data_IF_438398237507
#
_entry.id   IF_438398237507
#
_cell.length_a   1.000
_cell.length_b   1.000
_cell.length_c   1.000
_cell.angle_alpha   90.00
_cell.angle_beta   90.00
_cell.angle_gamma   90.00
#
_symmetry.space_group_name_H-M   'P 1'
#
loop_
_entity.id
_entity.type
_entity.pdbx_description
1 polymer ?
#
# COMPACT_ATOMS: atom_id res chain seq x y z
N UNK A 1 14.44 -7.22 1.14
CA UNK A 1 14.90 -7.91 1.50
C UNK A 1 15.32 -7.61 2.54
N UNK A 2 14.81 -8.41 3.62
CA UNK A 2 15.23 -8.05 5.15
C UNK A 2 16.08 -8.65 5.78
N UNK A 3 16.91 -7.25 5.93
CA UNK A 3 17.86 -8.04 6.82
C UNK A 3 17.94 -8.11 8.34
N UNK A 4 18.46 -9.07 8.78
CA UNK A 4 18.50 -9.61 10.11
C UNK A 4 19.38 -9.93 10.95
N UNK A 5 20.57 -9.45 10.72
CA UNK A 5 22.29 -9.14 10.44
C UNK A 5 22.44 -8.09 11.36
N UNK A 6 21.72 -6.70 11.38
CA UNK A 6 21.51 -5.55 12.23
C UNK A 6 20.59 -5.62 13.69
N UNK A 7 21.24 -5.11 14.37
CA UNK A 7 20.53 -5.05 15.73
C UNK A 7 18.81 -4.31 15.36
N UNK A 8 18.11 -3.83 14.58
CA UNK A 8 17.08 -3.57 13.80
C UNK A 8 16.57 -3.67 12.83
N UNK A 9 15.72 -4.75 12.67
CA UNK A 9 15.02 -5.51 11.20
C UNK A 9 14.81 -4.23 10.95
N UNK A 10 15.40 -4.48 8.89
CA UNK A 10 14.92 -3.16 8.18
C UNK A 10 14.63 -3.53 7.20
N UNK A 11 13.85 -2.76 6.57
CA UNK A 11 13.29 -3.13 4.91
C UNK A 11 14.43 -2.32 3.99
N UNK A 12 14.90 -3.10 3.04
CA UNK A 12 15.53 -2.93 2.15
C UNK A 12 15.05 -2.35 0.71
N UNK A 13 15.03 -1.05 0.32
CA UNK A 13 14.90 -0.68 -1.23
C UNK A 13 15.97 -0.83 -1.85
N UNK A 14 15.63 -1.61 -2.98
CA UNK A 14 17.01 -2.23 -4.07
C UNK A 14 16.35 -2.10 -5.71
N UNK A 15 17.41 -2.55 -6.62
CA UNK A 15 17.44 -2.16 -7.97
C UNK A 15 16.58 -0.64 -8.24
N UNK A 16 17.68 0.27 -8.40
CA UNK A 16 17.82 1.71 -8.38
C UNK A 16 17.42 2.03 -9.92
N UNK A 17 17.68 0.52 -10.79
CA UNK A 17 18.16 1.07 -12.37
C UNK A 17 17.22 1.74 -13.59
N UNK A 18 15.83 2.09 -12.78
CA UNK A 18 15.11 2.58 -13.33
C UNK A 18 14.61 3.66 -12.77
N UNK A 19 14.91 4.27 -11.32
CA UNK A 19 14.62 5.02 -10.66
C UNK A 19 15.55 6.62 -12.01
N UNK A 20 14.33 7.38 -11.95
CA UNK A 20 14.57 8.93 -12.55
C UNK A 20 14.30 9.93 -11.83
N UNK A 21 15.14 11.41 -11.88
CA UNK A 21 15.02 11.99 -11.44
C UNK A 21 13.56 12.60 -11.44
N UNK A 22 12.61 13.02 -10.72
CA UNK A 22 11.56 14.11 -10.97
C UNK A 22 11.89 15.28 -10.20
N UNK A 23 12.10 16.61 -11.13
CA UNK A 23 12.70 17.78 -10.27
C UNK A 23 11.71 17.93 -9.35
N UNK A 24 11.04 18.86 -8.79
CA UNK A 24 9.86 18.80 -7.42
C UNK A 24 8.68 18.26 -7.49
N UNK A 25 8.02 18.78 -5.94
CA UNK A 25 6.69 18.21 -5.87
C UNK A 25 5.66 18.84 -7.05
N UNK A 26 4.85 18.04 -7.87
CA UNK A 26 4.02 18.49 -8.81
C UNK A 26 4.76 18.41 -10.22
N UNK A 27 6.14 18.10 -10.32
CA UNK A 27 6.57 17.48 -11.50
C UNK A 27 6.60 16.65 -11.45
N UNK A 28 5.71 16.54 -13.65
CA UNK A 28 5.69 15.09 -13.63
C UNK A 28 6.47 14.32 -15.07
N UNK A 29 7.04 13.52 -14.73
CA UNK A 29 8.12 12.78 -16.10
C UNK A 29 7.28 12.00 -17.02
N UNK A 30 7.01 12.75 -18.41
CA UNK A 30 6.72 11.60 -19.49
C UNK A 30 7.95 10.68 -19.99
N UNK A 31 7.49 9.48 -19.86
CA UNK A 31 8.36 8.69 -20.21
C UNK A 31 7.77 7.40 -20.96
N UNK A 32 8.28 5.96 -21.91
CA UNK A 32 8.25 5.18 -21.73
C UNK A 32 7.60 4.15 -20.93
N UNK A 33 6.42 3.74 -20.77
CA UNK A 33 5.87 2.82 -19.75
C UNK A 33 6.97 1.04 -19.12
N UNK A 34 7.67 1.59 -18.12
CA UNK A 34 8.63 0.68 -17.56
C UNK A 34 8.51 0.30 -16.36
N UNK A 35 9.05 -0.83 -15.59
CA UNK A 35 8.74 -1.37 -14.71
C UNK A 35 8.32 -2.61 -14.51
N UNK A 36 7.40 -3.19 -13.47
CA UNK A 36 6.78 -4.33 -13.04
C UNK A 36 5.11 -3.68 -13.44
N UNK A 37 4.61 -4.46 -14.73
CA UNK A 37 3.12 -4.03 -14.74
C UNK A 37 1.75 -4.48 -14.08
N UNK A 38 2.73 -5.46 -12.97
CA UNK A 38 1.55 -5.81 -12.03
C UNK A 38 1.10 -4.83 -10.85
N UNK A 39 2.27 -3.42 -10.42
CA UNK A 39 2.28 -2.57 -9.63
C UNK A 39 2.23 -1.33 -9.92
N UNK A 40 1.97 -1.24 -11.60
CA UNK A 40 1.99 -0.12 -12.37
C UNK A 40 0.87 0.82 -12.42
N UNK A 41 1.17 2.05 -11.95
CA UNK A 41 -0.35 2.85 -11.82
C UNK A 41 -0.73 3.27 -12.97
N UNK A 42 -2.06 3.36 -13.28
CA UNK A 42 -3.12 3.11 -14.46
C UNK A 42 -2.18 4.41 -15.47
N UNK A 43 -2.06 5.61 -15.25
CA UNK A 43 -1.44 6.45 -15.97
C UNK A 43 0.07 6.67 -16.28
N UNK A 44 0.76 5.53 -15.93
CA UNK A 44 1.74 5.27 -16.38
C UNK A 44 1.93 4.47 -17.79
N UNK A 45 0.78 3.73 -17.70
CA UNK A 45 0.42 2.79 -18.64
C UNK A 45 0.07 3.83 -20.28
N UNK A 46 1.09 4.15 -21.30
CA UNK A 46 1.06 5.30 -21.95
C UNK A 46 -0.20 5.26 -23.11
N UNK A 47 -0.90 3.90 -23.28
CA UNK A 47 -2.14 4.07 -24.34
C UNK A 47 -3.13 5.15 -23.62
N UNK A 48 -3.29 5.55 -22.24
CA UNK A 48 -4.21 6.19 -21.73
C UNK A 48 -3.81 7.92 -21.66
N UNK A 49 -2.78 8.40 -22.06
CA UNK A 49 -2.18 9.76 -22.00
C UNK A 49 -2.22 10.27 -23.36
N UNK A 50 -2.22 11.63 -23.05
CA UNK A 50 -2.25 12.30 -24.48
C UNK A 50 -0.50 13.20 -24.74
N UNK A 51 0.24 12.34 -24.32
CA UNK A 51 1.56 12.33 -24.45
C UNK A 51 2.90 11.28 -24.96
N UNK A 52 3.41 12.43 -26.60
CA UNK A 52 3.64 11.73 -27.48
C UNK A 52 5.71 11.94 -27.47
N UNK A 53 6.17 10.80 -27.97
CA UNK A 53 7.82 11.20 -28.43
C UNK A 53 7.32 12.18 -29.64
N UNK A 54 9.17 11.89 -29.89
CA UNK A 54 8.99 12.72 -31.61
C UNK A 54 8.97 11.92 -32.73
N UNK A 55 8.72 10.38 -31.97
CA UNK A 55 8.16 9.12 -32.96
C UNK A 55 6.87 8.51 -33.12
N UNK A 56 6.30 9.62 -32.13
CA UNK A 56 5.00 9.04 -31.80
C UNK A 56 4.50 8.04 -31.37
N UNK A 57 5.62 7.71 -30.28
CA UNK A 57 5.27 6.64 -28.96
C UNK A 57 4.47 7.15 -28.17
N UNK A 58 3.01 6.87 -27.28
CA UNK A 58 2.54 7.35 -26.87
C UNK A 58 3.49 6.66 -25.14
N UNK A 59 3.59 8.11 -24.24
CA UNK A 59 4.19 7.90 -23.10
C UNK A 59 3.45 8.38 -21.74
N UNK A 60 3.87 7.20 -20.57
CA UNK A 60 3.49 7.34 -19.20
C UNK A 60 3.88 8.33 -18.93
N UNK A 61 2.72 8.87 -18.17
CA UNK A 61 2.94 10.03 -17.06
C UNK A 61 3.37 9.73 -15.68
N UNK A 62 4.49 10.43 -15.30
CA UNK A 62 5.07 9.91 -14.00
C UNK A 62 5.35 10.40 -12.88
N UNK A 63 4.44 10.59 -11.56
CA UNK A 63 4.96 11.28 -10.46
C UNK A 63 5.39 10.59 -9.21
N UNK A 64 5.73 11.12 -8.22
CA UNK A 64 5.67 10.49 -7.12
C UNK A 64 4.27 9.59 -6.18
N UNK A 65 3.28 10.08 -6.84
CA UNK A 65 1.85 9.56 -6.50
C UNK A 65 1.98 8.13 -7.27
N UNK A 66 2.58 7.58 -7.98
CA UNK A 66 2.41 6.26 -8.75
C UNK A 66 3.72 5.23 -8.21
N UNK A 67 4.51 5.72 -7.43
CA UNK A 67 4.82 4.89 -6.38
C UNK A 67 4.46 4.37 -4.90
N UNK A 68 3.41 5.65 -4.82
CA UNK A 68 2.93 5.78 -3.67
C UNK A 68 1.60 4.37 -3.86
N UNK A 69 0.87 4.48 -5.16
CA UNK A 69 -0.05 3.35 -6.03
C UNK A 69 0.79 1.95 -5.66
N UNK A 70 1.33 1.42 -6.22
CA UNK A 70 2.40 0.37 -6.74
C UNK A 70 2.73 0.44 -4.77
N UNK A 71 2.78 1.02 -4.06
CA UNK A 71 3.20 0.72 -2.67
C UNK A 71 1.85 -0.08 -2.37
N UNK A 72 0.64 1.23 -2.44
CA UNK A 72 -1.02 -0.15 -2.18
C UNK A 72 -1.31 -1.14 -2.54
N UNK A 73 -0.74 -1.39 -3.92
CA UNK A 73 -0.87 -2.82 -4.65
C UNK A 73 -0.41 -3.33 -3.80
N UNK A 74 0.82 -3.79 -3.29
CA UNK A 74 1.71 -4.57 -2.06
C UNK A 74 1.20 -4.41 -0.91
N UNK A 75 0.70 -3.47 -0.39
CA UNK A 75 0.07 -3.74 1.05
C UNK A 75 -1.56 -4.45 0.74
N UNK A 76 -2.23 -4.27 -0.29
CA UNK A 76 -3.12 -4.90 -0.62
C UNK A 76 -3.08 -6.25 -0.68
N UNK A 77 -1.81 -6.64 -1.09
CA UNK A 77 -1.63 -8.35 -1.73
C UNK A 77 -0.98 -8.94 -0.80
N UNK A 78 -0.43 -8.21 0.29
CA UNK A 78 -0.21 -8.89 1.53
C UNK A 78 -1.23 -9.11 2.67
N UNK A 79 -2.21 -8.62 2.54
CA UNK A 79 -3.66 -9.11 3.13
C UNK A 79 -4.49 -9.49 2.34
N UNK A 80 -4.70 -9.37 1.11
CA UNK A 80 -5.61 -10.60 -0.10
C UNK A 80 -4.32 -11.65 -0.45
N UNK A 81 -4.32 -13.13 -0.06
CA UNK A 81 -3.36 -13.89 -0.69
C UNK A 81 -4.00 -14.49 -1.85
N UNK A 82 -5.45 -14.14 -2.38
CA UNK A 82 -5.46 -14.50 -3.81
C UNK A 82 -5.31 -13.38 -4.78
N UNK A 83 -3.99 -13.33 -5.27
CA UNK A 83 -3.78 -12.70 -6.03
C UNK A 83 -2.85 -13.65 -6.81
N UNK A 84 -3.49 -14.14 -8.18
CA UNK A 84 -2.97 -14.74 -8.84
C UNK A 84 -3.77 -14.37 -10.65
N UNK A 85 -2.74 -13.31 -10.81
CA UNK A 85 -3.08 -12.64 -12.09
C UNK A 85 -2.61 -14.42 -12.96
N UNK A 86 -2.93 -15.19 -13.03
CA UNK A 86 -1.74 -16.18 -13.54
C UNK A 86 -2.09 -16.33 -15.36
N UNK A 87 -3.25 -15.67 -15.90
CA UNK A 87 -3.87 -15.80 -16.82
C UNK A 87 -4.21 -14.86 -18.09
N UNK A 88 -4.13 -13.61 -17.89
CA UNK A 88 -4.34 -12.48 -18.50
C UNK A 88 -3.22 -12.29 -19.40
N UNK A 89 -3.36 -12.43 -20.45
CA UNK A 89 -2.66 -12.84 -21.83
C UNK A 89 -2.58 -11.57 -22.91
N UNK A 90 -3.24 -10.20 -22.41
CA UNK A 90 -2.99 -8.43 -22.99
C UNK A 90 -2.98 -7.95 -22.12
N UNK A 91 -1.72 -6.93 -22.16
CA UNK A 91 -1.99 -5.47 -21.21
C UNK A 91 -2.97 -5.00 -20.97
N UNK A 92 -3.99 -4.85 -22.03
CA UNK A 92 -5.41 -4.22 -21.35
C UNK A 92 -6.06 -4.91 -20.79
N UNK A 93 -6.88 -6.52 -20.91
CA UNK A 93 -7.23 -7.39 -19.91
C UNK A 93 -6.16 -7.15 -18.43
N UNK A 94 -4.86 -7.01 -18.38
CA UNK A 94 -4.21 -6.63 -17.23
C UNK A 94 -4.48 -5.45 -16.28
N UNK A 95 -4.26 -4.22 -16.96
CA UNK A 95 -4.93 -2.78 -16.59
C UNK A 95 -6.42 -3.06 -16.35
N UNK A 96 -6.81 -3.58 -16.82
CA UNK A 96 -8.42 -3.75 -16.46
C UNK A 96 -8.60 -4.40 -15.04
N UNK A 97 -8.05 -5.30 -14.69
CA UNK A 97 -7.79 -6.14 -13.87
C UNK A 97 -7.24 -5.54 -12.52
N UNK A 98 -6.06 -5.04 -12.53
CA UNK A 98 -5.89 -4.31 -11.51
C UNK A 98 -6.21 -3.35 -11.48
N UNK A 99 -6.82 -2.25 -11.89
CA UNK A 99 -8.24 -1.50 -11.79
C UNK A 99 -9.08 -1.71 -10.77
N UNK A 100 -9.99 -2.59 -11.55
CA UNK A 100 -11.20 -3.74 -10.71
C UNK A 100 -10.59 -3.77 -9.48
N UNK A 101 -9.70 -4.57 -9.33
CA UNK A 101 -9.02 -5.40 -8.25
C UNK A 101 -9.05 -3.84 -7.05
N UNK A 102 -8.29 -2.83 -7.15
CA UNK A 102 -7.96 -1.38 -6.76
C UNK A 102 -9.63 -0.98 -5.80
N UNK A 103 -10.42 -1.40 -6.71
CA UNK A 103 -11.65 -0.82 -6.90
C UNK A 103 -12.51 -1.47 -5.99
N UNK A 104 -11.95 -2.88 -5.87
CA UNK A 104 -12.79 -3.95 -5.11
C UNK A 104 -12.22 -4.10 -3.37
N UNK A 105 -11.22 -3.42 -3.24
CA UNK A 105 -10.75 -3.98 -1.69
C UNK A 105 -11.13 -3.47 -0.48
N UNK A 106 -12.52 -2.86 -1.03
CA UNK A 106 -13.51 -2.16 0.10
C UNK A 106 -14.13 -3.07 0.53
N UNK A 107 -14.47 -4.19 0.31
CA UNK A 107 -15.43 -5.16 0.97
C UNK A 107 -15.27 -6.50 1.30
N UNK A 108 -14.24 -7.21 1.42
CA UNK A 108 -13.85 -8.23 2.27
C UNK A 108 -13.08 -8.51 3.23
N UNK A 109 -12.19 -7.77 3.36
CA UNK A 109 -10.88 -7.50 4.45
C UNK A 109 -11.80 -6.57 5.49
N UNK A 110 -12.31 -6.11 5.49
CA UNK A 110 -12.71 -5.07 6.73
C UNK A 110 -13.36 -5.63 7.95
N UNK A 111 -13.73 -6.72 8.04
CA UNK A 111 -14.49 -7.45 9.02
C UNK A 111 -13.66 -7.06 10.06
N UNK A 112 -12.56 -7.18 10.43
CA UNK A 112 -11.65 -7.27 11.72
C UNK A 112 -11.06 -5.47 12.46
N UNK A 113 -11.15 -5.17 13.57
CA UNK A 113 -11.11 -3.71 13.87
C UNK A 113 -9.92 -3.48 14.12
N UNK A 114 -8.45 -4.08 13.63
CA UNK A 114 -7.30 -3.06 12.94
C UNK A 114 -7.28 -3.31 11.50
N UNK A 115 -8.24 -3.74 10.93
CA UNK A 115 -7.44 -3.93 9.10
C UNK A 115 -8.73 -2.94 8.47
N UNK A 116 -9.90 -2.45 9.24
CA UNK A 116 -10.37 -1.44 8.59
C UNK A 116 -9.68 0.13 8.68
N UNK A 117 -9.04 0.19 9.62
CA UNK A 117 -8.26 1.66 9.02
C UNK A 117 -6.93 1.31 8.29
N UNK A 118 -6.26 0.37 8.71
CA UNK A 118 -5.25 -0.28 6.95
C UNK A 118 -6.37 -0.27 6.20
N UNK A 119 -7.08 -0.35 5.95
CA UNK A 119 -7.90 -0.43 4.38
C UNK A 119 -8.23 0.88 4.09
N UNK A 120 -8.35 1.69 4.64
CA UNK A 120 -8.47 3.16 4.59
C UNK A 120 -7.54 3.73 3.64
N UNK A 121 -6.59 3.46 4.54
CA UNK A 121 -4.99 3.68 4.12
C UNK A 121 -4.64 3.59 2.75
N UNK A 122 -4.78 1.82 2.64
CA UNK A 122 -4.68 1.54 1.02
C UNK A 122 -4.95 2.10 0.26
N UNK A 123 -6.88 2.42 0.58
CA UNK A 123 -7.83 3.08 -0.59
C UNK A 123 -7.55 4.34 -0.70
N UNK A 124 -7.01 5.14 0.18
CA UNK A 124 -6.24 6.16 0.15
C UNK A 124 -5.63 6.20 -0.98
N UNK A 125 -4.61 5.21 -1.14
CA UNK A 125 -3.06 5.06 -2.25
C UNK A 125 -3.68 4.49 -3.67
N UNK A 126 -4.85 3.97 -3.54
CA UNK A 126 -5.14 3.66 -4.82
C UNK A 126 -6.53 4.05 -5.04
N UNK A 127 -6.35 5.60 -5.16
CA UNK A 127 -7.41 6.61 -5.95
C UNK A 127 -7.07 6.24 -7.50
N UNK A 128 -7.72 6.51 -8.39
CA UNK A 128 -7.74 6.38 -10.18
C UNK A 128 -7.20 7.85 -10.07
N UNK A 129 -7.63 8.88 -9.73
CA UNK A 129 -6.72 10.11 -9.71
C UNK A 129 -5.49 10.23 -9.02
N UNK A 130 -4.73 10.45 -10.20
CA UNK A 130 -3.21 10.87 -9.24
C UNK A 130 -2.97 12.17 -8.06
N UNK A 131 -3.70 13.04 -8.66
CA UNK A 131 -4.53 14.08 -7.81
C UNK A 131 -5.00 13.82 -6.65
N UNK A 132 -6.12 12.94 -6.46
CA UNK A 132 -6.94 12.27 -5.30
C UNK A 132 -6.18 11.34 -4.32
N UNK A 133 -5.04 10.88 -4.80
CA UNK A 133 -4.08 10.31 -3.97
C UNK A 133 -3.56 10.66 -2.80
N UNK A 134 -2.83 9.69 -1.93
CA UNK A 134 -2.31 9.81 -0.70
C UNK A 134 -0.94 10.32 -0.85
N UNK A 135 -0.05 11.19 -0.20
CA UNK A 135 1.07 11.50 -0.62
C UNK A 135 1.86 10.23 0.92
N UNK A 136 3.13 10.17 0.63
CA UNK A 136 3.53 9.01 1.18
C UNK A 136 4.03 9.84 2.83
N UNK A 137 3.84 10.95 3.37
CA UNK A 137 3.75 11.40 4.62
C UNK A 137 2.52 11.37 5.17
N UNK A 138 1.32 11.23 4.61
CA UNK A 138 0.17 11.56 5.05
C UNK A 138 0.14 10.33 5.34
N UNK A 139 0.57 8.86 3.95
CA UNK A 139 0.50 7.53 3.98
C UNK A 139 0.69 7.18 5.70
N UNK A 140 2.63 7.78 6.26
CA UNK A 140 3.40 7.54 7.07
C UNK A 140 2.22 7.94 8.36
N UNK A 141 2.35 9.44 8.50
CA UNK A 141 1.65 9.65 9.61
C UNK A 141 -0.09 8.67 10.16
N UNK A 142 -0.35 8.31 9.21
CA UNK A 142 -1.80 7.44 9.22
C UNK A 142 -1.50 6.12 9.64
N UNK A 143 -0.29 5.57 9.26
CA UNK A 143 0.62 4.13 9.65
C UNK A 143 0.69 4.28 11.14
N UNK A 144 1.88 5.58 11.20
CA UNK A 144 2.24 5.27 12.69
C UNK A 144 0.54 5.28 13.77
N UNK A 145 -0.20 6.61 13.51
CA UNK A 145 -1.01 6.63 14.08
C UNK A 145 -2.12 5.42 14.37
N UNK A 146 -2.27 4.64 13.94
CA UNK A 146 -2.70 3.39 13.81
C UNK A 146 -1.90 1.98 14.67
N UNK A 147 -0.45 2.12 14.36
CA UNK A 147 0.46 1.59 15.75
C UNK A 147 0.50 1.84 16.51
N UNK A 148 0.41 3.17 17.18
CA UNK A 148 -0.06 4.21 18.15
C UNK A 148 -1.31 3.41 18.93
N UNK A 149 -2.20 3.24 18.55
CA UNK A 149 -3.36 2.37 18.92
C UNK A 149 -3.77 1.31 19.19
N UNK A 150 -3.11 0.77 18.37
CA UNK A 150 -2.72 -0.85 18.46
C UNK A 150 -2.36 -1.46 19.66
N UNK A 151 -0.87 -0.55 19.77
CA UNK A 151 0.10 -0.34 20.87
C UNK A 151 -0.75 -0.52 22.12
N UNK A 152 -1.46 0.86 21.82
CA UNK A 152 -2.30 1.55 23.33
C UNK A 152 -3.16 0.26 23.76
N UNK A 153 -4.17 -0.62 22.58
CA UNK A 153 -5.08 -1.48 22.93
C UNK A 153 -4.10 -2.50 23.51
N UNK A 154 -3.33 -2.89 23.16
CA UNK A 154 -2.30 -4.33 23.53
C UNK A 154 -2.20 -4.23 24.86
N UNK A 155 -1.36 -3.04 25.57
CA UNK A 155 -1.23 -2.46 26.65
C UNK A 155 -2.54 -2.59 27.60
N UNK A 156 -3.65 -2.33 27.21
CA UNK A 156 -4.58 -2.06 27.60
C UNK A 156 -5.36 -3.72 28.43
N UNK A 157 -5.38 -4.59 27.36
CA UNK A 157 -6.13 -5.91 27.54
C UNK A 157 -5.02 -6.30 28.59
N UNK A 158 -3.78 -5.97 28.36
CA UNK A 158 -2.46 -6.89 29.57
C UNK A 158 -2.90 -6.31 30.67
N UNK A 159 -3.25 -5.37 31.00
CA UNK A 159 -3.72 -4.46 32.38
C UNK A 159 -4.72 -4.99 32.41
N UNK A 160 -5.52 -5.44 31.99
CA UNK A 160 -7.39 -6.06 32.23
C UNK A 160 -6.77 -7.05 32.11
N UNK A 161 -6.05 -8.12 32.38
CA UNK A 161 -6.26 -9.80 32.09
C UNK A 161 -5.19 -9.68 33.46
N UNK A 162 -4.22 -8.97 33.88
CA UNK A 162 -3.61 -8.56 35.05
C UNK A 162 -4.82 -8.87 36.12
N UNK A 163 -5.14 -7.60 36.02
CA UNK A 163 -6.41 -7.21 37.23
C UNK A 163 -7.27 -8.23 37.30
N UNK A 164 -7.76 -9.28 36.53
CA UNK A 164 -8.85 -10.19 36.42
C UNK A 164 -8.30 -11.04 37.04
N UNK A 165 -7.10 -12.24 36.92
CA UNK A 165 -6.24 -12.79 37.36
C UNK A 165 -5.92 -12.76 39.10
N UNK A 166 -5.77 -11.48 39.28
CA UNK A 166 -5.35 -10.55 40.58
C UNK A 166 -6.52 -11.04 41.54
N UNK A 167 -8.04 -10.73 40.95
CA UNK A 167 -8.97 -10.67 41.96
C UNK A 167 -9.77 -12.64 42.13
N UNK A 168 -9.60 -13.04 41.03
CA UNK A 168 -10.10 -14.51 40.86
C UNK A 168 -9.06 -14.89 42.04
N UNK A 169 -7.49 -14.94 42.07
CA UNK A 169 -6.50 -14.86 42.87
C UNK A 169 -7.30 -14.79 44.76
N UNK A 170 -7.38 -13.55 44.42
CA UNK A 170 -7.89 -13.18 46.50
C UNK A 170 -8.93 -13.76 46.58
N UNK A 171 -10.06 -14.09 45.84
CA UNK A 171 -11.36 -14.39 46.21
C UNK A 171 -11.16 -16.34 46.72
N UNK A 172 -10.00 -16.77 45.78
CA UNK A 172 -9.61 -18.16 46.41
C UNK A 172 -9.03 -18.63 47.63
N UNK A 173 -8.21 -17.30 47.93
CA UNK A 173 -7.77 -16.87 49.59
C UNK A 173 -8.86 -16.91 50.79
N UNK A 174 -9.56 -16.58 50.37
CA UNK A 174 -11.25 -16.13 51.31
C UNK A 174 -11.85 -17.27 51.38
N UNK A 175 -11.83 -18.55 51.00
CA UNK A 175 -12.59 -19.67 51.14
C UNK A 175 -11.83 -20.98 52.03
#
# INVERSE_FOLDING_TARGET
>A
MLDTSGERIGVKLVDLGLCKLVGGKGDMLNSLGVGNLLYRAPECWGPHTEYYDLKGTQLGVYDHKADVWSIGLVFSQMLDAEWVMSDLMTLDLLTNAIRDKAERFDTVTASRAGIQGLADIINSMLQKSAAERADIESVSKSIGTLLEMAEREASQEQDQSVKAKSTLASVRTAQ
#
